data_IF_130191024801
#
_entry.id   IF_130191024801
#
_cell.length_a   1.000
_cell.length_b   1.000
_cell.length_c   1.000
_cell.angle_alpha   90.00
_cell.angle_beta   90.00
_cell.angle_gamma   90.00
#
_symmetry.space_group_name_H-M   'P 1'
#
loop_
_entity.id
_entity.type
_entity.pdbx_description
1 polymer ?
#
# COMPACT_ATOMS: atom_id res chain seq x y z
N UNK A 1 10.08 -15.72 8.10
CA UNK A 1 11.18 -15.15 7.40
C UNK A 1 10.92 -14.89 5.85
N UNK A 2 10.96 -16.38 4.91
CA UNK A 2 10.14 -15.99 3.50
C UNK A 2 8.92 -14.88 3.08
N UNK A 3 8.05 -15.66 4.23
CA UNK A 3 6.32 -14.99 4.40
C UNK A 3 6.32 -13.36 4.58
N UNK A 4 7.80 -12.95 5.51
CA UNK A 4 7.98 -11.58 6.15
C UNK A 4 8.64 -10.72 5.07
N UNK A 5 9.42 -11.38 4.52
CA UNK A 5 10.44 -10.88 3.22
C UNK A 5 9.52 -10.44 2.23
N UNK A 6 8.39 -11.61 1.46
CA UNK A 6 7.31 -11.22 0.80
C UNK A 6 5.96 -10.03 1.13
N UNK A 7 5.92 -10.47 2.35
CA UNK A 7 4.99 -9.30 2.77
C UNK A 7 5.55 -7.69 2.56
N UNK A 8 7.03 -7.21 2.96
CA UNK A 8 7.78 -6.53 3.04
C UNK A 8 8.03 -6.14 1.33
N UNK A 9 8.15 -6.61 0.60
CA UNK A 9 8.23 -6.09 -0.81
C UNK A 9 7.21 -5.72 -1.52
N UNK A 10 5.84 -6.68 -1.21
CA UNK A 10 4.92 -5.81 -1.46
C UNK A 10 4.28 -4.44 -1.12
N UNK A 11 4.75 -4.88 0.62
CA UNK A 11 4.59 -3.03 0.70
C UNK A 11 5.04 -2.00 -0.07
N UNK A 12 6.27 -2.72 -0.29
CA UNK A 12 7.52 -1.43 -1.02
C UNK A 12 7.29 -1.13 -2.21
N UNK A 13 6.90 -1.96 -2.83
CA UNK A 13 6.06 -2.49 -4.33
C UNK A 13 4.76 -1.29 -4.12
N UNK A 14 3.67 -1.18 -3.34
CA UNK A 14 2.98 -0.51 -2.82
C UNK A 14 3.06 0.73 -2.99
N UNK A 15 4.12 1.35 -2.15
CA UNK A 15 4.58 2.35 -2.09
C UNK A 15 4.78 3.67 -3.04
N UNK A 16 5.74 2.29 -3.83
CA UNK A 16 6.44 3.26 -4.81
C UNK A 16 5.34 2.68 -5.84
N UNK A 17 4.31 2.31 -6.44
CA UNK A 17 2.87 2.98 -7.12
C UNK A 17 2.49 4.27 -7.22
N UNK A 18 2.13 3.96 -5.09
CA UNK A 18 1.47 5.21 -5.21
C UNK A 18 2.28 6.41 -5.37
N UNK A 19 3.77 6.38 -5.01
CA UNK A 19 5.11 7.38 -5.82
C UNK A 19 4.99 7.46 -6.83
N UNK A 20 4.46 6.79 -8.05
CA UNK A 20 4.27 6.62 -8.76
C UNK A 20 3.31 7.31 -9.47
N UNK A 21 2.10 7.26 -9.04
CA UNK A 21 0.72 7.70 -9.43
C UNK A 21 1.17 9.40 -9.36
N UNK A 22 1.37 9.66 -8.19
CA UNK A 22 1.71 11.64 -7.77
C UNK A 22 2.62 11.93 -8.69
N UNK A 23 3.95 11.42 -8.95
CA UNK A 23 4.45 11.89 -9.88
C UNK A 23 3.85 11.88 -11.30
N UNK A 24 3.48 10.94 -11.74
CA UNK A 24 3.04 10.98 -13.14
C UNK A 24 1.42 11.99 -12.92
N UNK A 25 0.65 11.88 -12.24
CA UNK A 25 -0.41 12.48 -12.17
C UNK A 25 0.17 14.31 -11.88
N UNK A 26 1.64 14.77 -11.54
CA UNK A 26 2.09 15.89 -11.22
C UNK A 26 2.52 16.29 -12.95
N UNK A 27 3.32 15.41 -13.72
CA UNK A 27 3.96 15.63 -14.69
C UNK A 27 2.47 15.90 -16.06
N UNK A 28 1.50 15.07 -15.72
CA UNK A 28 0.33 15.10 -16.33
C UNK A 28 -0.13 16.55 -16.42
N UNK A 29 -0.37 17.51 -15.11
CA UNK A 29 -0.79 18.75 -14.87
C UNK A 29 -0.12 19.59 -15.54
N UNK A 30 1.40 19.49 -15.90
CA UNK A 30 2.26 20.92 -16.25
C UNK A 30 2.82 20.70 -17.47
N UNK A 31 2.45 19.17 -17.93
CA UNK A 31 2.76 18.74 -19.62
C UNK A 31 1.60 19.63 -20.59
N UNK A 32 2.69 20.83 -21.60
CA UNK A 32 1.97 22.02 -22.63
C UNK A 32 2.42 21.50 -23.77
N UNK A 33 1.57 21.40 -25.13
CA UNK A 33 1.94 21.04 -26.31
C UNK A 33 2.67 19.73 -26.82
N UNK A 34 2.25 19.08 -26.24
CA UNK A 34 3.05 17.68 -26.58
C UNK A 34 1.67 16.57 -26.33
N UNK A 35 0.73 16.09 -27.00
CA UNK A 35 -0.17 15.54 -26.74
C UNK A 35 -0.05 13.59 -27.06
N UNK A 36 0.86 13.58 -27.97
CA UNK A 36 1.38 12.29 -27.75
C UNK A 36 1.60 11.68 -26.52
N UNK A 37 2.30 12.25 -25.78
CA UNK A 37 3.26 12.13 -24.72
C UNK A 37 2.35 12.33 -23.41
N UNK A 38 1.42 13.48 -23.34
CA UNK A 38 0.44 13.04 -22.32
C UNK A 38 -0.72 11.97 -22.04
N UNK A 39 -0.96 11.31 -23.93
CA UNK A 39 -1.29 10.09 -23.84
C UNK A 39 -0.49 9.17 -22.93
N UNK A 40 0.79 9.02 -23.46
CA UNK A 40 1.50 7.67 -22.93
C UNK A 40 1.40 8.21 -21.16
N UNK A 41 1.59 9.27 -21.04
CA UNK A 41 1.64 9.50 -19.10
C UNK A 41 0.20 9.23 -18.63
N UNK A 42 -0.70 9.53 -19.08
CA UNK A 42 -2.43 8.98 -18.58
C UNK A 42 -2.25 7.39 -19.00
N UNK A 43 -1.82 7.16 -20.31
CA UNK A 43 -2.38 5.30 -19.93
C UNK A 43 -0.97 4.87 -18.57
N UNK A 44 0.22 5.63 -18.89
CA UNK A 44 0.65 5.06 -17.80
C UNK A 44 0.47 5.06 -16.42
N UNK A 45 -0.27 6.26 -16.16
CA UNK A 45 -1.37 6.18 -14.70
C UNK A 45 -1.94 5.74 -14.59
N UNK A 46 -3.06 5.38 -15.27
CA UNK A 46 -3.91 4.04 -15.21
C UNK A 46 -3.70 2.92 -14.84
N UNK A 47 -2.25 2.47 -15.43
CA UNK A 47 -1.70 1.29 -15.31
C UNK A 47 -1.24 1.23 -13.75
N UNK A 48 -0.64 2.14 -12.95
CA UNK A 48 -0.20 2.54 -11.95
C UNK A 48 -0.93 2.33 -11.06
N UNK A 49 -2.42 2.70 -11.12
CA UNK A 49 -3.35 2.92 -10.29
C UNK A 49 -3.69 1.53 -10.36
N UNK A 50 -3.64 1.11 -11.26
CA UNK A 50 -4.98 -0.66 -11.10
C UNK A 50 -3.21 -1.67 -10.44
N UNK A 51 -2.11 -1.71 -10.96
CA UNK A 51 -1.08 -2.26 -10.04
C UNK A 51 -1.18 -1.76 -8.81
N UNK A 52 -0.69 -0.36 -8.23
CA UNK A 52 -1.40 -0.51 -6.93
C UNK A 52 -1.71 -1.07 -6.43
N UNK A 53 -3.61 -1.13 -6.88
CA UNK A 53 -5.01 -1.64 -6.18
C UNK A 53 -4.61 -2.90 -6.33
N UNK A 54 -4.02 -4.47 -7.36
CA UNK A 54 -3.55 -4.86 -7.07
C UNK A 54 -2.68 -5.42 -6.08
N UNK A 55 -1.38 -4.64 -5.63
CA UNK A 55 -0.40 -4.91 -4.91
C UNK A 55 -1.37 -5.03 -3.30
N UNK A 56 -2.24 -3.99 -3.16
CA UNK A 56 -3.43 -3.95 -2.38
C UNK A 56 -4.24 -5.00 -1.41
N UNK A 57 -4.77 -5.48 -2.85
CA UNK A 57 -5.72 -6.15 -2.46
C UNK A 57 -4.67 -7.91 -2.00
N UNK A 58 -3.12 -7.70 -3.06
CA UNK A 58 -2.64 -8.63 -2.12
C UNK A 58 -2.11 -8.88 -1.07
N UNK A 59 -2.08 -7.72 -0.64
CA UNK A 59 -1.43 -7.02 0.83
C UNK A 59 -3.08 -8.06 1.97
N UNK A 60 -3.84 -7.25 1.38
CA UNK A 60 -5.19 -7.38 1.86
C UNK A 60 -5.08 -9.08 2.21
N UNK A 61 -5.28 -10.10 1.26
CA UNK A 61 -5.65 -11.41 1.41
C UNK A 61 -4.66 -12.03 1.79
N UNK A 62 -3.45 -11.62 2.62
CA UNK A 62 -2.22 -11.84 2.98
C UNK A 62 -2.32 -11.70 4.44
N UNK A 63 -3.13 -10.24 4.48
CA UNK A 63 -3.10 -10.02 6.47
C UNK A 63 -4.51 -11.23 7.05
N UNK A 64 -5.37 -11.58 6.40
CA UNK A 64 -6.49 -12.44 6.70
C UNK A 64 -5.94 -14.04 7.21
N UNK A 65 -4.70 -14.26 6.76
CA UNK A 65 -3.89 -15.23 7.31
C UNK A 65 -3.29 -14.99 8.83
N UNK A 66 -3.09 -13.78 9.23
CA UNK A 66 -2.09 -13.02 10.42
C UNK A 66 -3.22 -12.47 11.29
N UNK A 67 -4.29 -11.98 10.89
CA UNK A 67 -5.02 -11.40 12.10
C UNK A 67 -6.21 -12.85 13.10
N UNK A 68 -5.96 -13.64 12.30
CA UNK A 68 -7.04 -14.81 13.79
C UNK A 68 -5.73 -14.68 14.72
N UNK A 69 -4.59 -14.78 14.84
CA UNK A 69 -3.61 -14.86 15.73
C UNK A 69 -3.09 -14.06 16.50
N UNK A 70 -2.93 -12.63 15.83
CA UNK A 70 -2.71 -11.17 16.79
C UNK A 70 -3.54 -10.43 16.99
N UNK A 71 -5.01 -10.80 16.73
CA UNK A 71 -5.93 -9.86 16.89
C UNK A 71 -6.53 -10.64 18.41
N UNK A 72 -6.63 -11.74 18.47
CA UNK A 72 -6.33 -12.23 19.94
C UNK A 72 -5.94 -12.15 20.86
N UNK A 73 -4.42 -12.32 20.40
CA UNK A 73 -3.40 -12.21 21.56
C UNK A 73 -2.88 -10.83 21.96
N UNK A 74 -3.06 -10.24 21.10
CA UNK A 74 -2.73 -8.62 21.10
C UNK A 74 -3.97 -7.72 22.26
N UNK A 75 -4.98 -7.91 21.84
CA UNK A 75 -6.54 -7.47 22.45
C UNK A 75 -6.72 -8.06 24.17
N UNK A 76 -6.17 -9.00 24.26
CA UNK A 76 -5.64 -9.86 26.00
C UNK A 76 -4.51 -9.08 26.64
N UNK A 77 -3.72 -8.94 26.15
CA UNK A 77 -2.34 -7.86 26.47
C UNK A 77 -2.78 -6.39 26.90
N UNK A 78 -3.57 -5.58 25.97
CA UNK A 78 -3.80 -4.09 25.83
C UNK A 78 -5.05 -4.11 27.06
N UNK A 79 -5.90 -4.54 26.77
CA UNK A 79 -6.85 -4.20 28.16
C UNK A 79 -6.57 -4.73 29.85
N UNK A 80 -5.32 -5.61 29.90
CA UNK A 80 -4.86 -6.00 31.27
C UNK A 80 -3.85 -4.52 31.65
N UNK A 81 -2.92 -3.86 30.94
CA UNK A 81 -2.29 -2.71 31.53
C UNK A 81 -3.14 -1.66 31.34
N UNK A 82 -4.37 -1.16 30.56
CA UNK A 82 -5.53 -0.22 30.99
C UNK A 82 -6.20 0.00 32.32
N UNK A 83 -6.06 -1.10 32.66
CA UNK A 83 -7.33 -1.22 34.23
C UNK A 83 -6.41 -1.12 35.23
N UNK A 84 -5.18 -1.45 35.03
CA UNK A 84 -3.98 -1.19 36.38
C UNK A 84 -3.22 -0.04 36.59
N UNK A 85 -3.74 1.10 36.30
CA UNK A 85 -3.27 2.53 36.87
C UNK A 85 -1.87 2.39 37.65
N UNK A 86 -0.77 3.11 36.20
CA UNK A 86 0.11 3.93 36.64
C UNK A 86 0.37 4.96 36.05
N UNK A 87 0.22 6.24 36.51
CA UNK A 87 0.49 7.52 35.84
C UNK A 87 -1.14 7.84 34.89
#
# INVERSE_FOLDING_TARGET
ESREWLVQWLRDAHAMEEQAETMLSGQLSRIESYPELSERIRSHLEETKEQARRLKSCLDGLDEGSSMLKDAGGKLTATAQSISGVF
#
